data_IF_681733608082
#
_entry.id   IF_681733608082
#
_cell.length_a   1.000
_cell.length_b   1.000
_cell.length_c   1.000
_cell.angle_alpha   90.00
_cell.angle_beta   90.00
_cell.angle_gamma   90.00
#
_symmetry.space_group_name_H-M   'P 1'
#
loop_
_entity.id
_entity.type
_entity.pdbx_description
1 polymer ?
#
# COMPACT_ATOMS: atom_id res chain seq x y z
N UNK A 1 -28.62 26.10 4.62
CA UNK A 1 -27.58 25.47 5.33
C UNK A 1 -27.09 24.63 4.07
N UNK A 2 -26.09 25.02 3.29
CA UNK A 2 -25.75 24.45 2.28
C UNK A 2 -24.61 23.76 2.33
N UNK A 3 -24.65 22.34 2.71
CA UNK A 3 -23.34 21.82 2.68
C UNK A 3 -22.98 21.08 1.50
N UNK A 4 -21.53 21.88 1.60
CA UNK A 4 -20.96 21.62 0.08
C UNK A 4 -20.85 20.59 -0.15
N UNK A 5 -21.42 20.44 -1.57
CA UNK A 5 -20.93 19.34 -2.55
C UNK A 5 -19.62 18.90 -2.83
N UNK A 6 -19.04 17.60 -2.70
CA UNK A 6 -17.55 17.69 -2.60
C UNK A 6 -17.27 17.70 -4.00
N UNK A 7 -16.24 18.16 -4.38
CA UNK A 7 -16.06 18.03 -5.84
C UNK A 7 -15.74 16.47 -6.95
N UNK A 8 -16.21 15.52 -6.54
CA UNK A 8 -16.29 14.57 -6.82
C UNK A 8 -18.07 14.18 -6.87
N UNK A 9 -19.32 14.55 -6.47
CA UNK A 9 -20.11 14.85 -6.48
C UNK A 9 -20.61 13.46 -5.55
N UNK A 10 -19.66 12.86 -4.75
CA UNK A 10 -20.22 12.15 -3.66
C UNK A 10 -20.97 12.59 -1.94
N UNK A 11 -21.73 11.77 -1.61
CA UNK A 11 -21.97 11.86 -0.26
C UNK A 11 -21.10 12.34 1.07
N UNK A 12 -20.94 12.88 2.04
CA UNK A 12 -19.45 13.12 3.06
C UNK A 12 -19.44 11.31 3.33
N UNK A 13 -20.48 10.20 3.48
CA UNK A 13 -20.26 9.06 4.06
C UNK A 13 -19.54 8.11 2.97
N UNK A 14 -20.11 8.61 1.85
CA UNK A 14 -20.15 7.41 0.72
C UNK A 14 -18.80 7.42 0.27
N UNK A 15 -18.30 6.07 -0.07
CA UNK A 15 -16.51 5.53 -0.16
C UNK A 15 -16.62 5.80 -1.32
N UNK A 16 -15.16 5.85 -2.20
CA UNK A 16 -14.96 6.23 -3.39
C UNK A 16 -15.25 4.83 -3.99
N UNK A 17 -15.63 4.08 -5.19
CA UNK A 17 -15.37 3.18 -6.21
C UNK A 17 -14.38 2.23 -5.88
N UNK A 18 -14.54 1.11 -5.17
CA UNK A 18 -13.16 0.08 -4.67
C UNK A 18 -13.57 -1.16 -6.19
N UNK A 19 -12.22 -1.23 -6.82
CA UNK A 19 -11.98 -2.40 -7.22
C UNK A 19 -10.92 -2.95 -6.81
N UNK A 20 -10.56 -4.54 -6.46
CA UNK A 20 -9.83 -5.58 -6.35
C UNK A 20 -9.48 -6.75 -7.66
N UNK A 21 -8.78 -6.26 -7.74
CA UNK A 21 -7.85 -7.26 -9.42
C UNK A 21 -6.97 -8.67 -8.63
N UNK A 22 -7.41 -9.63 -8.25
CA UNK A 22 -6.02 -10.60 -7.79
C UNK A 22 -5.54 -10.62 -8.74
N UNK A 23 -4.14 -11.63 -8.38
CA UNK A 23 -3.78 -12.39 -8.99
C UNK A 23 -2.65 -11.36 -10.16
N UNK A 24 -2.70 -10.08 -10.31
CA UNK A 24 -2.05 -9.37 -11.06
C UNK A 24 -0.14 -9.93 -11.39
N UNK A 25 0.45 -10.33 -10.05
CA UNK A 25 1.99 -10.99 -10.77
C UNK A 25 1.41 -12.22 -10.38
N UNK A 26 2.37 -12.81 -11.57
CA UNK A 26 2.82 -14.16 -11.73
C UNK A 26 3.57 -14.94 -10.78
N UNK A 27 4.66 -14.37 -10.22
CA UNK A 27 5.87 -14.82 -9.56
C UNK A 27 5.25 -14.29 -8.07
N UNK A 28 4.27 -13.59 -7.41
CA UNK A 28 4.27 -13.08 -5.91
C UNK A 28 3.04 -14.63 -5.20
N UNK A 29 3.56 -15.07 -4.50
CA UNK A 29 2.42 -15.71 -3.53
C UNK A 29 1.47 -16.02 -3.73
N UNK A 30 0.97 -13.98 -3.56
CA UNK A 30 -0.06 -13.56 -3.37
C UNK A 30 0.05 -12.46 -4.11
N UNK A 31 -0.92 -11.72 -4.46
CA UNK A 31 -0.79 -10.00 -5.34
C UNK A 31 -2.20 -9.70 -5.72
N UNK A 32 -2.41 -8.15 -5.25
CA UNK A 32 -3.19 -7.89 -5.70
C UNK A 32 -3.52 -6.02 -6.29
N UNK A 33 -4.16 -5.84 -7.46
CA UNK A 33 -3.86 -4.28 -7.69
C UNK A 33 -5.41 -3.55 -7.26
N UNK A 34 -5.54 -3.04 -6.03
CA UNK A 34 -6.12 -2.82 -5.14
C UNK A 34 -6.38 -0.81 -5.80
N UNK A 35 -7.85 -0.58 -6.30
CA UNK A 35 -8.08 0.99 -6.67
C UNK A 35 -9.14 1.31 -5.80
N UNK A 36 -9.21 2.49 -5.40
CA UNK A 36 -9.90 3.49 -4.70
C UNK A 36 -10.14 4.88 -5.17
N UNK A 37 -10.82 4.73 -6.56
CA UNK A 37 -11.20 5.51 -7.23
C UNK A 37 -9.94 5.90 -8.16
N UNK A 38 -9.10 6.84 -8.42
CA UNK A 38 -7.71 6.88 -9.02
C UNK A 38 -6.75 6.33 -7.99
N UNK A 39 -6.51 6.19 -6.74
CA UNK A 39 -5.94 5.93 -6.44
C UNK A 39 -5.73 4.37 -6.12
N UNK A 40 -4.34 3.81 -7.42
CA UNK A 40 -4.02 2.43 -7.20
C UNK A 40 -2.82 1.91 -6.67
N UNK A 41 -2.88 0.73 -5.91
CA UNK A 41 -1.95 0.22 -4.78
C UNK A 41 -1.98 -1.15 -5.62
N UNK A 42 -0.44 -1.61 -5.85
CA UNK A 42 0.14 -2.70 -6.15
C UNK A 42 0.46 -3.81 -4.90
N UNK A 43 -0.14 -4.50 -4.22
CA UNK A 43 0.12 -5.50 -3.32
C UNK A 43 1.00 -6.52 -3.79
N UNK A 44 1.89 -7.11 -3.50
CA UNK A 44 2.25 -8.50 -3.24
C UNK A 44 2.81 -9.16 -1.94
N UNK A 45 2.68 -10.31 -2.19
CA UNK A 45 2.88 -10.92 -0.59
C UNK A 45 4.11 -12.25 -0.90
N UNK A 46 5.27 -12.17 -0.65
CA UNK A 46 6.07 -12.84 -0.56
C UNK A 46 6.21 -14.15 0.82
N UNK A 47 6.46 -15.30 0.42
CA UNK A 47 6.99 -16.14 1.42
C UNK A 47 8.24 -16.53 1.31
N UNK A 48 8.88 -16.49 2.70
CA UNK A 48 10.14 -16.63 3.06
C UNK A 48 10.57 -17.56 3.77
N UNK A 49 11.09 -18.26 3.98
CA UNK A 49 11.68 -19.62 4.90
C UNK A 49 12.57 -18.97 6.01
N UNK A 50 11.92 -19.00 7.14
CA UNK A 50 12.47 -18.51 8.30
C UNK A 50 11.84 -17.11 9.06
N UNK A 51 12.46 -16.49 10.52
CA UNK A 51 12.43 -15.11 11.04
C UNK A 51 13.29 -14.58 11.26
N UNK A 52 12.80 -13.50 11.55
CA UNK A 52 14.22 -12.38 11.68
C UNK A 52 14.99 -12.65 13.28
N UNK A 53 16.15 -12.46 13.83
CA UNK A 53 17.00 -13.22 14.50
C UNK A 53 16.16 -13.38 15.68
N UNK A 54 15.95 -12.01 16.13
CA UNK A 54 15.10 -11.64 16.96
C UNK A 54 13.51 -12.33 17.47
N UNK A 55 12.96 -13.09 16.92
CA UNK A 55 12.00 -13.91 16.79
C UNK A 55 12.28 -15.28 16.61
N UNK A 56 13.60 -15.40 16.65
CA UNK A 56 13.93 -17.28 16.61
C UNK A 56 13.53 -17.54 17.91
N UNK A 57 12.84 -19.08 18.38
CA UNK A 57 12.47 -20.02 18.89
C UNK A 57 10.91 -19.02 19.38
N UNK A 58 10.68 -18.13 19.03
CA UNK A 58 8.87 -17.68 19.50
C UNK A 58 8.06 -18.85 19.11
N UNK A 59 8.36 -19.63 18.50
CA UNK A 59 7.28 -20.43 17.53
C UNK A 59 5.77 -20.02 16.53
N UNK A 60 6.45 -18.43 16.34
CA UNK A 60 5.69 -18.05 15.28
C UNK A 60 6.09 -17.44 14.29
N UNK A 61 5.10 -17.05 13.32
CA UNK A 61 5.75 -16.59 11.70
C UNK A 61 5.99 -14.70 12.02
N UNK A 62 6.27 -14.52 10.95
CA UNK A 62 6.59 -13.00 11.09
C UNK A 62 5.87 -12.34 9.61
N UNK A 63 5.15 -11.21 9.92
CA UNK A 63 5.14 -10.25 8.74
C UNK A 63 5.54 -9.23 8.88
N UNK A 64 5.99 -8.55 7.46
CA UNK A 64 6.80 -6.98 7.62
C UNK A 64 6.03 -6.48 6.41
N UNK A 65 6.29 -5.07 6.21
CA UNK A 65 5.93 -4.49 4.87
C UNK A 65 6.86 -3.66 4.08
N UNK A 66 6.56 -3.42 2.68
CA UNK A 66 7.56 -2.47 2.11
C UNK A 66 6.99 -1.47 1.67
N UNK A 67 6.76 -0.12 1.75
CA UNK A 67 5.83 0.60 0.73
C UNK A 67 7.47 1.52 -0.13
N UNK A 68 6.59 1.84 -1.51
CA UNK A 68 7.03 2.41 -2.35
C UNK A 68 5.91 3.42 -2.80
N UNK A 69 6.03 4.27 -3.40
CA UNK A 69 5.55 5.64 -4.35
C UNK A 69 6.38 5.85 -5.56
N UNK A 70 6.22 5.05 -6.98
CA UNK A 70 6.69 5.37 -8.18
C UNK A 70 6.44 6.93 -7.89
N UNK A 71 7.42 7.65 -8.85
CA UNK A 71 7.79 9.10 -8.82
C UNK A 71 6.52 10.35 -9.40
N UNK A 72 5.60 9.27 -10.18
CA UNK A 72 4.47 9.91 -10.74
C UNK A 72 3.28 9.68 -9.99
N UNK A 73 3.36 9.08 -9.10
CA UNK A 73 1.77 8.66 -8.23
C UNK A 73 1.09 10.07 -8.16
N UNK A 74 1.42 10.80 -7.98
CA UNK A 74 1.16 12.57 -7.12
C UNK A 74 0.66 12.98 -8.61
N UNK A 75 -0.10 14.36 -8.32
CA UNK A 75 0.26 15.64 -8.47
C UNK A 75 1.56 16.34 -9.34
N UNK A 76 2.38 16.02 -8.42
CA UNK A 76 4.07 16.77 -8.90
C UNK A 76 4.71 15.56 -8.70
N UNK A 77 5.82 15.20 -9.52
CA UNK A 77 6.77 14.31 -9.58
C UNK A 77 7.63 14.17 -8.37
N UNK A 78 7.46 13.00 -7.46
CA UNK A 78 8.65 13.04 -6.35
C UNK A 78 9.53 12.02 -6.72
N UNK A 79 10.86 12.88 -6.01
CA UNK A 79 12.00 11.81 -6.59
C UNK A 79 12.03 10.55 -5.72
N UNK A 80 12.49 9.09 -6.35
CA UNK A 80 12.31 7.82 -6.29
C UNK A 80 13.81 7.84 -4.59
N UNK A 81 13.00 6.99 -3.71
CA UNK A 81 13.77 6.82 -2.50
C UNK A 81 14.96 5.57 -2.87
N UNK A 82 16.08 6.29 -3.05
CA UNK A 82 17.19 5.22 -3.57
C UNK A 82 18.63 5.62 -2.86
N UNK A 83 18.64 6.80 -2.21
CA UNK A 83 19.65 6.91 -0.84
C UNK A 83 18.94 6.55 0.80
N UNK A 84 17.80 5.93 0.60
CA UNK A 84 17.74 5.72 2.34
C UNK A 84 15.94 6.35 2.44
N UNK A 85 15.08 5.40 2.98
CA UNK A 85 13.20 6.18 3.02
C UNK A 85 13.45 6.97 4.34
N UNK A 86 12.34 7.67 3.62
CA UNK A 86 11.19 9.12 3.62
C UNK A 86 10.82 8.77 5.25
N UNK A 87 10.30 9.51 6.13
CA UNK A 87 9.92 9.43 7.66
C UNK A 87 8.20 8.55 7.05
N UNK A 88 7.82 9.26 6.35
CA UNK A 88 6.63 9.01 6.09
C UNK A 88 5.94 7.58 4.97
N UNK A 89 7.62 7.24 4.53
CA UNK A 89 7.37 5.98 4.12
C UNK A 89 7.58 4.82 5.29
N UNK A 90 8.49 5.24 6.29
CA UNK A 90 8.82 4.28 7.47
C UNK A 90 7.43 4.04 8.18
N UNK A 91 6.95 5.48 8.43
CA UNK A 91 5.40 5.29 9.13
C UNK A 91 4.69 4.39 8.60
N UNK A 92 4.44 4.48 6.95
CA UNK A 92 3.49 3.58 6.49
C UNK A 92 3.73 2.10 6.87
N UNK A 93 5.08 1.64 6.37
CA UNK A 93 5.72 0.21 6.13
C UNK A 93 5.39 -0.18 7.90
N UNK A 94 5.14 0.86 8.67
CA UNK A 94 5.34 -0.13 9.92
C UNK A 94 3.48 -0.27 10.50
N UNK A 95 2.90 0.45 9.63
CA UNK A 95 1.33 0.51 9.83
C UNK A 95 0.55 -0.23 9.26
N UNK A 96 1.25 -0.68 8.04
CA UNK A 96 0.66 -1.76 7.15
C UNK A 96 1.50 -3.26 7.98
#
# INVERSE_FOLDING_TARGET
MAGGARPSGRAADEMRRVTLTPGVLKNAAGSCLAEFGDTRVLCAASVEEGVPAWRKGAHAGWVTAEYAMLPASGSRRTPREYRGRKGRSMEIERLI
#
